data_IF_564563751672
#
_entry.id   IF_564563751672
#
_cell.length_a   1.000
_cell.length_b   1.000
_cell.length_c   1.000
_cell.angle_alpha   90.00
_cell.angle_beta   90.00
_cell.angle_gamma   90.00
#
_symmetry.space_group_name_H-M   'P 1'
#
loop_
_entity.id
_entity.type
_entity.pdbx_description
1 polymer ?
#
# COMPACT_ATOMS: atom_id res chain seq x y z
N UNK A 1 -2.19 -30.81 21.91
CA UNK A 1 -2.78 -30.79 20.32
C UNK A 1 -1.12 -30.02 19.17
N UNK A 2 -1.56 -28.57 19.84
CA UNK A 2 -0.06 -27.48 19.63
C UNK A 2 1.12 -27.69 19.94
N UNK A 3 1.58 -29.25 19.66
CA UNK A 3 3.19 -29.39 20.48
C UNK A 3 3.72 -29.14 18.96
N UNK A 4 4.81 -28.06 19.37
CA UNK A 4 6.00 -27.91 18.86
C UNK A 4 6.60 -29.45 18.61
N UNK A 5 7.70 -29.39 17.50
CA UNK A 5 8.71 -29.79 17.49
C UNK A 5 10.14 -29.12 18.00
N UNK A 6 11.00 -30.12 19.02
CA UNK A 6 12.29 -29.72 19.85
C UNK A 6 13.06 -28.47 19.41
N UNK A 7 13.28 -29.58 17.95
CA UNK A 7 14.21 -28.34 16.92
C UNK A 7 13.59 -27.26 15.68
N UNK A 8 14.31 -26.17 15.43
CA UNK A 8 13.88 -25.19 15.12
C UNK A 8 14.74 -25.15 13.96
N UNK A 9 14.46 -23.92 12.98
CA UNK A 9 15.11 -23.72 11.50
C UNK A 9 15.30 -22.17 11.73
N UNK A 10 16.55 -21.67 11.72
CA UNK A 10 16.10 -20.20 12.24
C UNK A 10 17.08 -19.71 10.67
N UNK A 11 16.55 -18.52 9.66
CA UNK A 11 17.30 -17.86 8.78
C UNK A 11 16.98 -16.51 8.39
N UNK A 12 18.43 -16.31 8.28
CA UNK A 12 18.53 -14.96 8.56
C UNK A 12 19.05 -14.40 6.78
N UNK A 13 18.19 -12.96 6.90
CA UNK A 13 18.19 -12.31 5.24
C UNK A 13 18.63 -11.16 5.51
N UNK A 14 19.79 -10.92 4.95
CA UNK A 14 20.45 -9.14 5.14
C UNK A 14 20.56 -8.89 4.18
N UNK A 15 19.39 -7.32 4.32
CA UNK A 15 19.20 -6.54 3.10
C UNK A 15 20.71 -5.47 3.03
N UNK A 16 20.58 -4.90 1.47
CA UNK A 16 22.08 -3.99 1.21
C UNK A 16 22.08 -2.72 2.12
N UNK A 17 21.09 -2.39 2.57
CA UNK A 17 21.57 -1.28 3.80
C UNK A 17 21.92 -1.82 4.94
N UNK A 18 21.60 -2.90 5.48
CA UNK A 18 22.68 -3.87 6.67
C UNK A 18 21.24 -4.50 7.34
N UNK A 19 19.90 -3.97 7.33
CA UNK A 19 19.30 -4.49 7.84
C UNK A 19 18.84 -6.14 8.03
N UNK A 20 18.61 -6.91 8.94
CA UNK A 20 18.15 -7.58 8.97
C UNK A 20 16.36 -8.71 9.45
N UNK A 21 15.92 -9.63 8.74
CA UNK A 21 15.40 -10.03 8.56
C UNK A 21 15.37 -11.63 9.28
N UNK A 22 14.87 -12.18 10.82
CA UNK A 22 15.18 -13.42 11.15
C UNK A 22 13.89 -13.93 10.96
N UNK A 23 14.09 -15.04 10.24
CA UNK A 23 12.80 -16.11 10.17
C UNK A 23 13.01 -17.28 11.00
N UNK A 24 12.48 -17.90 11.61
CA UNK A 24 12.11 -18.93 12.60
C UNK A 24 11.50 -19.93 12.48
N UNK A 25 11.97 -20.72 11.86
CA UNK A 25 10.57 -21.68 11.05
C UNK A 25 10.30 -23.07 13.05
N UNK A 26 8.71 -23.44 13.01
CA UNK A 26 9.06 -24.55 13.83
C UNK A 26 8.02 -25.46 13.02
N UNK A 27 7.83 -26.88 13.84
CA UNK A 27 6.94 -27.48 12.70
C UNK A 27 5.82 -28.07 13.93
N UNK A 28 4.72 -28.13 13.76
CA UNK A 28 3.80 -28.48 14.51
C UNK A 28 3.02 -30.31 14.64
N UNK A 29 3.89 -31.03 15.25
CA UNK A 29 4.30 -32.48 14.74
C UNK A 29 2.55 -32.87 14.72
N UNK A 30 1.63 -32.75 15.23
CA UNK A 30 0.40 -33.04 15.32
C UNK A 30 -0.63 -32.32 14.25
N UNK A 31 0.04 -31.20 13.67
CA UNK A 31 -1.33 -30.75 13.00
C UNK A 31 -0.23 -31.06 11.58
N UNK A 32 1.03 -31.21 11.27
CA UNK A 32 1.20 -31.70 10.02
C UNK A 32 1.43 -30.26 9.43
N UNK A 33 1.94 -29.09 10.19
CA UNK A 33 2.01 -27.79 9.65
C UNK A 33 3.37 -27.30 9.98
N UNK A 34 3.78 -26.52 9.08
CA UNK A 34 5.30 -25.68 9.61
C UNK A 34 4.58 -23.97 9.76
N UNK A 35 5.35 -23.48 11.07
CA UNK A 35 4.49 -21.83 11.18
C UNK A 35 6.09 -21.15 11.40
N UNK A 36 6.04 -19.97 11.28
CA UNK A 36 7.26 -18.82 11.02
C UNK A 36 6.98 -17.63 11.98
N UNK A 37 7.87 -17.48 12.84
CA UNK A 37 7.68 -16.02 13.50
C UNK A 37 9.00 -15.58 13.03
N UNK A 38 8.71 -14.01 12.58
CA UNK A 38 9.61 -12.88 11.75
C UNK A 38 10.48 -12.08 12.88
N UNK A 39 11.06 -11.70 13.17
CA UNK A 39 11.70 -10.47 13.53
C UNK A 39 12.61 -9.66 12.43
N UNK A 40 12.26 -8.33 12.52
CA UNK A 40 13.33 -7.53 12.07
C UNK A 40 14.56 -6.68 12.98
N UNK A 41 15.14 -5.96 12.41
CA UNK A 41 16.28 -5.67 13.32
C UNK A 41 17.21 -4.71 11.91
N UNK A 42 16.67 -3.30 12.17
CA UNK A 42 17.38 -2.30 11.29
C UNK A 42 18.68 -1.69 11.25
N UNK A 43 19.26 -1.92 10.45
CA UNK A 43 20.79 -1.51 10.50
C UNK A 43 21.16 0.04 11.39
N UNK A 44 20.26 0.74 11.58
CA UNK A 44 20.57 1.87 12.78
C UNK A 44 19.16 2.38 13.23
N UNK A 45 19.48 2.82 14.07
CA UNK A 45 18.32 3.72 14.85
C UNK A 45 17.45 4.04 14.57
N UNK A 46 15.90 3.54 14.31
CA UNK A 46 14.82 4.51 13.45
C UNK A 46 14.08 4.91 14.17
N UNK A 47 13.71 6.57 14.12
CA UNK A 47 12.66 6.89 14.44
C UNK A 47 11.32 6.61 14.16
N UNK A 48 10.59 5.94 14.81
CA UNK A 48 9.38 5.39 14.61
C UNK A 48 8.45 6.40 14.10
N UNK A 49 7.93 6.69 12.99
CA UNK A 49 6.90 7.81 12.56
C UNK A 49 5.48 6.91 12.95
N UNK A 50 4.57 8.37 13.47
CA UNK A 50 3.25 7.48 14.29
C UNK A 50 2.73 6.82 13.27
N UNK A 51 2.60 7.09 12.02
CA UNK A 51 1.93 6.86 11.13
C UNK A 51 2.37 5.03 10.76
N UNK A 52 3.37 5.05 11.05
CA UNK A 52 4.30 4.02 10.60
C UNK A 52 3.39 2.39 10.81
N UNK A 53 2.75 2.71 12.46
CA UNK A 53 2.08 1.95 13.10
C UNK A 53 2.79 0.30 12.49
N UNK A 54 1.55 -0.27 12.32
CA UNK A 54 1.76 -1.26 11.76
C UNK A 54 2.82 -1.99 10.80
N UNK A 55 3.57 -1.53 9.89
CA UNK A 55 4.09 -1.49 8.97
C UNK A 55 5.43 -1.97 8.76
N UNK A 56 5.94 -2.19 9.99
CA UNK A 56 6.80 -3.41 10.77
C UNK A 56 6.98 -4.38 11.91
N UNK A 57 5.49 -3.98 12.11
CA UNK A 57 5.04 -5.11 12.83
C UNK A 57 5.52 -6.08 12.75
N UNK A 58 6.19 -7.71 13.71
CA UNK A 58 6.22 -8.85 13.45
C UNK A 58 5.44 -9.44 12.52
N UNK A 59 3.92 -9.44 13.29
CA UNK A 59 2.73 -10.38 12.94
C UNK A 59 2.16 -10.14 11.90
N UNK A 60 2.23 -8.94 11.38
CA UNK A 60 1.39 -8.83 9.67
C UNK A 60 2.79 -8.26 8.78
N UNK A 61 3.99 -8.08 9.16
CA UNK A 61 5.32 -7.67 8.09
C UNK A 61 5.14 -8.45 7.11
N UNK A 62 5.00 -9.81 6.96
CA UNK A 62 4.98 -10.83 6.04
C UNK A 62 3.72 -12.11 4.86
N UNK A 63 2.56 -11.24 6.29
CA UNK A 63 1.32 -11.01 5.15
C UNK A 63 0.91 -10.66 3.99
N UNK A 64 0.17 -11.42 3.05
CA UNK A 64 -0.54 -11.25 1.04
C UNK A 64 1.58 -11.41 1.10
N UNK A 65 2.51 -11.93 1.70
CA UNK A 65 3.68 -12.06 0.73
C UNK A 65 3.34 -13.08 -0.42
N UNK A 66 2.13 -14.12 -0.50
CA UNK A 66 1.16 -14.29 -1.58
C UNK A 66 0.13 -14.31 -1.73
N UNK A 67 -0.53 -14.02 -2.99
CA UNK A 67 -1.27 -13.22 -2.69
C UNK A 67 -2.72 -13.93 -1.82
N UNK A 68 -3.60 -13.19 -1.29
CA UNK A 68 -4.83 -13.81 0.20
C UNK A 68 -4.18 -14.48 0.92
N UNK A 69 -2.87 -14.50 1.46
CA UNK A 69 -2.30 -15.33 2.42
C UNK A 69 -1.58 -14.57 3.82
N UNK A 70 -3.22 -14.61 4.15
CA UNK A 70 -2.83 -13.84 5.98
C UNK A 70 -2.20 -14.52 7.13
N UNK A 71 -2.17 -15.76 6.79
CA UNK A 71 -1.19 -16.58 7.70
C UNK A 71 -2.40 -17.05 9.07
N UNK A 72 -3.33 -16.58 8.94
CA UNK A 72 -4.58 -16.65 10.14
C UNK A 72 -5.26 -18.05 10.00
N UNK A 73 -5.14 -19.00 8.77
CA UNK A 73 -5.70 -20.34 8.62
C UNK A 73 -4.86 -21.29 8.90
N UNK A 74 -5.31 -22.62 9.21
CA UNK A 74 -4.81 -23.47 8.78
C UNK A 74 -4.95 -24.05 7.13
N UNK A 75 -3.38 -24.63 6.54
CA UNK A 75 -3.64 -24.97 5.24
C UNK A 75 -3.61 -26.17 4.88
N UNK A 76 -4.04 -26.94 6.03
CA UNK A 76 -4.44 -28.28 5.94
C UNK A 76 -5.81 -28.74 6.51
N UNK A 77 -6.80 -29.15 5.56
CA UNK A 77 -8.12 -29.31 5.83
C UNK A 77 -8.50 -30.27 6.64
N UNK A 78 -7.29 -31.51 7.18
CA UNK A 78 -7.47 -31.83 8.19
C UNK A 78 -7.60 -31.71 9.64
N UNK A 79 -6.96 -30.66 9.89
CA UNK A 79 -7.07 -29.74 11.45
C UNK A 79 -8.07 -29.18 11.55
N UNK A 80 -8.97 -29.05 10.64
CA UNK A 80 -10.36 -28.31 10.72
C UNK A 80 -11.24 -29.02 11.98
N UNK A 81 -11.18 -30.28 11.45
CA UNK A 81 -11.65 -31.53 11.95
C UNK A 81 -11.76 -31.44 13.30
N UNK A 82 -9.77 -32.00 13.48
CA UNK A 82 -9.03 -31.90 14.63
C UNK A 82 -9.04 -31.12 15.74
N UNK A 83 -9.49 -29.62 15.24
CA UNK A 83 -9.55 -28.46 15.87
C UNK A 83 -11.32 -28.59 16.21
N UNK A 84 -12.09 -28.59 15.74
CA UNK A 84 -13.90 -28.72 16.41
C UNK A 84 -13.63 -30.15 16.94
N UNK A 85 -12.70 -30.95 17.19
CA UNK A 85 -12.62 -31.94 18.40
C UNK A 85 -12.53 -31.53 19.62
N UNK A 86 -11.47 -30.91 19.79
CA UNK A 86 -11.05 -30.14 21.18
C UNK A 86 -11.34 -28.73 21.17
N UNK A 87 -12.18 -28.30 20.72
CA UNK A 87 -12.65 -26.96 20.68
C UNK A 87 -11.76 -25.74 20.09
N UNK A 88 -10.58 -25.67 19.67
CA UNK A 88 -10.30 -24.42 19.15
C UNK A 88 -10.99 -23.99 17.84
N UNK A 89 -11.60 -22.75 18.39
CA UNK A 89 -12.27 -22.23 17.31
C UNK A 89 -11.44 -21.26 16.55
N UNK A 90 -9.98 -20.42 16.81
CA UNK A 90 -9.45 -19.75 15.59
C UNK A 90 -7.77 -19.63 16.19
N UNK A 91 -6.91 -20.33 15.13
CA UNK A 91 -5.89 -20.70 15.11
C UNK A 91 -5.35 -18.95 15.65
N UNK A 92 -5.45 -18.24 15.59
CA UNK A 92 -5.02 -16.52 15.54
C UNK A 92 -5.08 -16.16 17.35
N UNK A 93 -5.30 -17.03 18.10
CA UNK A 93 -4.77 -16.96 18.87
C UNK A 93 -3.55 -17.35 19.69
N UNK A 94 -3.30 -18.12 19.20
CA UNK A 94 -2.12 -19.27 18.80
C UNK A 94 -0.91 -18.68 18.46
N UNK A 95 -0.84 -18.24 17.40
CA UNK A 95 -0.13 -17.16 16.62
C UNK A 95 1.22 -16.39 17.22
N UNK A 96 0.58 -15.63 18.26
CA UNK A 96 2.37 -15.40 19.20
C UNK A 96 2.61 -16.42 19.93
N UNK A 97 2.24 -17.07 19.62
CA UNK A 97 2.94 -18.53 20.53
C UNK A 97 3.55 -19.24 19.65
N UNK A 98 2.95 -19.64 18.38
CA UNK A 98 3.57 -20.59 17.68
C UNK A 98 3.95 -20.12 16.03
N UNK A 99 3.52 -19.09 15.91
CA UNK A 99 3.89 -18.29 14.53
C UNK A 99 3.01 -18.43 13.42
N UNK A 100 2.84 -17.81 12.42
CA UNK A 100 2.21 -17.81 11.02
C UNK A 100 1.92 -19.19 9.95
N UNK A 101 1.04 -20.38 10.04
CA UNK A 101 1.23 -21.17 9.14
C UNK A 101 1.15 -20.85 7.75
N UNK A 102 1.42 -19.77 7.03
CA UNK A 102 1.58 -19.19 5.51
C UNK A 102 1.82 -20.87 4.81
N UNK A 103 1.25 -20.06 3.62
CA UNK A 103 1.34 -21.43 2.61
C UNK A 103 2.65 -20.84 1.96
N UNK A 104 3.38 -20.39 2.38
CA UNK A 104 4.67 -20.25 1.49
C UNK A 104 5.70 -21.09 2.55
N UNK A 105 5.57 -21.09 3.70
CA UNK A 105 6.40 -21.56 4.50
C UNK A 105 5.83 -23.13 4.19
N UNK A 106 4.42 -23.65 4.05
CA UNK A 106 3.92 -24.90 3.81
C UNK A 106 5.46 -25.30 2.62
N UNK A 107 5.11 -24.53 1.49
CA UNK A 107 5.97 -24.35 -0.03
C UNK A 107 7.58 -25.07 0.22
N UNK A 108 8.07 -23.96 1.29
CA UNK A 108 9.68 -24.13 1.30
C UNK A 108 9.55 -24.89 2.01
N UNK A 109 8.83 -26.22 2.98
CA UNK A 109 8.91 -27.21 3.56
C UNK A 109 8.68 -28.45 2.81
N UNK A 110 8.37 -28.55 1.72
CA UNK A 110 7.91 -29.04 0.36
C UNK A 110 6.59 -29.85 0.73
N UNK A 111 5.97 -28.90 1.96
CA UNK A 111 4.67 -29.78 2.19
C UNK A 111 2.93 -28.92 0.94
N UNK A 112 2.13 -29.97 0.37
CA UNK A 112 1.48 -29.73 -0.22
C UNK A 112 -0.03 -29.93 0.12
N UNK A 113 -0.91 -29.26 -0.06
CA UNK A 113 -2.14 -29.34 0.60
C UNK A 113 -3.34 -28.64 -0.43
N UNK A 114 -3.24 -30.32 -1.07
CA UNK A 114 -5.31 -30.09 -2.15
C UNK A 114 -5.85 -29.71 -1.30
N UNK A 115 -6.73 -28.79 -2.11
CA UNK A 115 -8.02 -28.59 -1.52
C UNK A 115 -9.47 -28.96 -1.92
N UNK A 116 -8.98 -30.09 -3.43
CA UNK A 116 -10.13 -31.26 -3.83
C UNK A 116 -9.71 -32.70 -3.77
N UNK A 117 -9.01 -33.20 -3.20
CA UNK A 117 -7.99 -34.39 -3.52
C UNK A 117 -8.31 -35.18 -2.00
N UNK A 118 -8.38 -36.54 -1.95
CA UNK A 118 -8.37 -37.49 -0.58
C UNK A 118 -7.45 -37.61 -0.11
N UNK A 119 -7.47 -37.58 0.83
CA UNK A 119 -6.28 -37.50 2.61
C UNK A 119 -4.84 -38.67 2.48
N UNK A 120 -4.10 -38.19 1.18
CA UNK A 120 -2.84 -39.25 1.45
C UNK A 120 -2.26 -38.43 2.66
N UNK A 121 -1.36 -39.45 3.51
CA UNK A 121 -0.38 -38.46 4.22
C UNK A 121 0.50 -37.67 3.37
N UNK A 122 0.67 -35.87 3.46
CA UNK A 122 1.19 -35.16 2.49
C UNK A 122 2.57 -35.45 3.15
N UNK A 123 3.70 -35.74 2.42
CA UNK A 123 4.96 -35.63 2.78
C UNK A 123 6.24 -35.15 2.20
N UNK A 124 6.78 -34.07 2.74
CA UNK A 124 7.47 -33.66 2.67
C UNK A 124 8.47 -34.00 1.08
N UNK A 125 8.39 -33.21 -0.01
CA UNK A 125 9.03 -33.14 -1.19
C UNK A 125 9.72 -31.89 -2.06
N UNK A 126 10.73 -32.69 -1.82
CA UNK A 126 12.40 -31.51 -2.14
C UNK A 126 11.82 -30.76 -3.33
N UNK A 127 11.24 -31.51 -4.64
CA UNK A 127 11.26 -30.66 -5.64
C UNK A 127 10.62 -29.15 -6.06
N UNK A 128 9.62 -29.32 -4.67
CA UNK A 128 8.54 -28.43 -4.02
C UNK A 128 9.07 -27.56 -3.98
N UNK A 129 10.05 -27.94 -2.73
CA UNK A 129 10.71 -27.08 -2.12
C UNK A 129 12.03 -26.03 -2.97
N UNK A 130 12.99 -26.61 -3.85
CA UNK A 130 13.50 -26.23 -4.57
C UNK A 130 13.04 -24.97 -5.63
N UNK A 131 11.77 -25.27 -5.90
CA UNK A 131 11.02 -24.85 -7.19
C UNK A 131 10.50 -23.58 -6.82
N UNK A 132 10.35 -23.26 -5.33
CA UNK A 132 9.66 -22.05 -4.59
C UNK A 132 10.67 -21.40 -3.71
N UNK A 133 11.91 -21.90 -3.46
CA UNK A 133 12.88 -21.61 -3.48
C UNK A 133 13.48 -19.86 -3.22
N UNK A 134 13.81 -19.79 -4.51
CA UNK A 134 14.21 -18.29 -5.04
C UNK A 134 13.60 -17.24 -5.32
N UNK A 135 12.13 -17.65 -5.31
CA UNK A 135 11.15 -16.65 -5.45
C UNK A 135 11.19 -16.34 -4.29
N UNK A 136 10.65 -17.00 -3.27
CA UNK A 136 10.24 -16.83 -1.69
C UNK A 136 11.23 -15.59 -1.14
N UNK A 137 12.55 -15.91 -1.73
CA UNK A 137 13.70 -15.64 -1.24
C UNK A 137 13.74 -13.83 -1.33
N UNK A 138 13.53 -13.75 -2.89
CA UNK A 138 13.18 -12.32 -3.63
C UNK A 138 12.15 -11.92 -2.91
N UNK A 139 10.79 -12.36 -2.70
CA UNK A 139 9.72 -11.75 -2.50
C UNK A 139 9.82 -11.13 -1.07
N UNK A 140 10.58 -11.98 -0.03
CA UNK A 140 10.99 -11.66 1.46
C UNK A 140 11.97 -10.04 1.23
N UNK A 141 12.71 -10.05 0.60
CA UNK A 141 13.41 -9.08 0.35
C UNK A 141 12.96 -8.21 -0.22
N UNK A 142 12.18 -8.38 -0.94
CA UNK A 142 11.49 -7.08 -1.58
C UNK A 142 10.42 -6.46 -0.61
N UNK A 143 9.75 -7.16 0.07
CA UNK A 143 9.00 -7.03 1.12
C UNK A 143 9.92 -6.17 2.31
N UNK A 144 10.87 -6.80 2.93
CA UNK A 144 11.44 -5.92 3.93
C UNK A 144 11.83 -3.94 3.24
N UNK A 145 12.70 -4.45 1.86
CA UNK A 145 13.02 -3.22 1.42
C UNK A 145 11.90 -2.21 0.87
N UNK A 146 11.23 -2.59 0.66
CA UNK A 146 9.45 -1.98 0.26
C UNK A 146 9.14 -1.66 1.73
N UNK A 147 8.90 -1.98 2.88
CA UNK A 147 8.17 -1.72 4.27
C UNK A 147 9.27 -0.46 4.61
N UNK A 148 10.83 -1.13 5.09
CA UNK A 148 11.82 0.01 5.33
C UNK A 148 12.10 1.15 4.15
N UNK A 149 11.59 1.34 3.11
CA UNK A 149 11.37 2.39 2.29
C UNK A 149 10.00 3.13 2.64
N UNK A 150 8.95 2.53 2.61
CA UNK A 150 7.84 3.69 3.13
C UNK A 150 7.77 3.75 4.49
N UNK A 151 8.53 3.29 5.59
CA UNK A 151 8.70 4.11 6.96
C UNK A 151 9.69 4.82 6.46
N UNK A 152 10.07 5.11 5.93
CA UNK A 152 11.63 6.62 5.50
C UNK A 152 10.51 7.86 5.17
N UNK A 153 9.95 6.94 3.79
CA UNK A 153 8.75 8.40 3.12
C UNK A 153 8.35 8.67 4.70
N UNK A 154 7.47 7.61 5.15
CA UNK A 154 6.41 8.52 6.48
C UNK A 154 7.01 9.40 7.25
N UNK A 155 8.00 9.07 7.95
CA UNK A 155 9.12 9.93 8.57
C UNK A 155 8.95 11.47 7.68
N UNK A 156 9.39 11.25 6.44
CA UNK A 156 9.10 12.62 5.72
C UNK A 156 7.62 13.35 5.97
N UNK A 157 6.71 12.33 5.76
CA UNK A 157 5.26 12.88 5.28
C UNK A 157 4.65 13.57 6.68
N UNK A 158 5.05 13.04 7.56
CA UNK A 158 4.51 13.79 8.94
C UNK A 158 5.36 15.06 8.83
N UNK A 159 6.17 15.68 8.27
CA UNK A 159 6.60 16.71 8.74
C UNK A 159 5.93 17.58 7.72
N UNK A 160 5.56 17.26 6.61
CA UNK A 160 4.68 17.75 5.50
C UNK A 160 5.36 17.31 4.07
N UNK A 161 6.75 16.99 4.34
CA UNK A 161 7.52 16.99 3.03
C UNK A 161 7.30 15.89 2.49
N UNK A 162 7.41 15.93 0.96
CA UNK A 162 6.92 15.02 0.08
C UNK A 162 8.43 14.53 -0.42
N UNK A 163 9.15 13.59 -0.27
CA UNK A 163 10.73 13.23 -0.85
C UNK A 163 10.38 12.49 -2.07
N UNK A 164 10.70 13.30 -3.22
CA UNK A 164 10.64 12.99 -4.69
C UNK A 164 12.42 12.78 -4.95
N UNK A 165 12.44 11.74 -5.34
CA UNK A 165 13.93 11.31 -5.89
C UNK A 165 14.39 12.01 -7.23
N UNK A 166 15.69 12.18 -7.20
CA UNK A 166 16.40 12.87 -8.42
C UNK A 166 16.19 12.70 -9.78
N UNK A 167 16.08 11.17 -9.92
CA UNK A 167 15.07 10.41 -10.50
C UNK A 167 13.91 10.21 -11.39
N UNK A 168 13.25 10.94 -10.08
CA UNK A 168 11.45 10.77 -10.80
C UNK A 168 11.13 12.42 -11.04
N UNK A 169 12.25 13.32 -10.93
CA UNK A 169 11.77 15.08 -10.85
C UNK A 169 11.11 15.13 -12.21
N UNK A 170 11.76 14.41 -13.01
CA UNK A 170 11.14 14.88 -14.84
C UNK A 170 9.73 14.58 -15.00
N UNK A 171 8.81 14.03 -13.89
CA UNK A 171 7.70 13.14 -13.76
C UNK A 171 6.88 14.92 -13.27
N UNK A 172 7.54 15.63 -12.91
CA UNK A 172 7.09 17.00 -12.62
C UNK A 172 7.00 18.31 -12.81
N UNK A 173 6.42 19.38 -12.83
CA UNK A 173 6.33 20.61 -13.12
C UNK A 173 7.43 21.16 -12.18
N UNK A 174 8.42 22.42 -11.82
CA UNK A 174 9.85 22.65 -11.42
C UNK A 174 8.95 23.41 -10.00
N UNK A 175 7.74 24.01 -10.45
CA UNK A 175 7.05 24.47 -9.27
C UNK A 175 5.51 24.51 -8.93
N UNK A 176 5.35 24.13 -7.80
CA UNK A 176 4.20 23.20 -7.17
C UNK A 176 3.67 24.11 -6.14
N UNK A 177 2.56 24.83 -5.81
CA UNK A 177 2.03 25.98 -4.74
C UNK A 177 1.21 25.38 -4.15
N UNK A 178 0.39 24.09 -4.08
CA UNK A 178 -0.19 23.02 -3.00
C UNK A 178 0.81 22.21 -2.21
N UNK A 179 0.84 21.98 -0.93
CA UNK A 179 1.51 21.17 -0.27
C UNK A 179 1.02 20.07 0.90
N UNK A 180 1.46 19.47 1.57
CA UNK A 180 0.91 18.50 2.24
C UNK A 180 1.11 19.27 3.70
N UNK A 181 -0.01 18.76 4.27
CA UNK A 181 0.06 19.77 5.70
C UNK A 181 -0.67 18.57 6.44
N UNK A 182 -0.85 17.21 6.69
CA UNK A 182 -1.34 16.29 7.48
C UNK A 182 -0.77 14.97 6.41
N UNK A 183 -0.58 14.15 7.54
CA UNK A 183 -0.22 12.51 6.91
C UNK A 183 -0.89 11.51 8.22
N UNK A 184 -1.75 11.05 8.41
CA UNK A 184 -1.87 10.33 9.51
C UNK A 184 -2.95 8.63 8.59
N UNK A 185 -2.06 7.63 9.64
CA UNK A 185 -3.05 6.57 10.16
C UNK A 185 -5.02 6.40 9.95
N UNK A 186 -5.65 5.92 9.61
CA UNK A 186 -7.01 5.93 9.72
C UNK A 186 -6.83 4.47 10.44
N UNK A 187 -7.94 3.88 11.24
CA UNK A 187 -8.67 2.33 11.09
C UNK A 187 -9.02 2.22 9.99
N UNK A 188 -9.65 0.27 10.00
CA UNK A 188 -10.27 -0.09 8.79
C UNK A 188 -11.95 0.71 8.79
N UNK A 189 -12.37 0.96 10.18
CA UNK A 189 -13.69 1.23 10.42
C UNK A 189 -13.97 2.94 10.19
N UNK A 190 -13.13 3.59 10.78
CA UNK A 190 -12.85 5.15 10.21
C UNK A 190 -12.96 5.69 8.72
N UNK A 191 -12.47 4.44 8.02
CA UNK A 191 -12.30 4.66 6.17
C UNK A 191 -13.29 4.10 5.85
N UNK A 192 -14.32 3.87 6.54
CA UNK A 192 -15.48 3.18 5.49
C UNK A 192 -16.55 3.99 6.34
N UNK A 193 -16.58 4.51 6.82
CA UNK A 193 -17.35 5.76 7.69
C UNK A 193 -17.09 7.01 6.51
N UNK A 194 -16.10 7.02 5.75
CA UNK A 194 -16.23 8.05 4.67
C UNK A 194 -16.93 8.29 3.19
N UNK A 195 -17.95 9.07 3.50
CA UNK A 195 -18.67 8.92 2.08
C UNK A 195 -18.06 8.40 0.59
N UNK A 196 -17.14 9.19 0.91
CA UNK A 196 -16.29 9.40 -0.93
C UNK A 196 -15.57 8.19 -0.78
N UNK A 197 -15.49 6.68 -0.26
CA UNK A 197 -14.93 5.91 -0.35
C UNK A 197 -15.65 4.92 -0.85
N UNK A 198 -16.95 4.90 -0.89
CA UNK A 198 -17.85 3.68 -1.12
C UNK A 198 -17.40 2.98 -2.04
N UNK A 199 -17.25 3.70 -3.27
CA UNK A 199 -16.61 3.03 -4.54
C UNK A 199 -15.96 1.84 -4.49
N UNK A 200 -14.63 2.19 -4.05
CA UNK A 200 -13.57 1.44 -3.26
C UNK A 200 -13.57 0.32 -2.52
N UNK A 201 -14.50 0.43 -1.56
CA UNK A 201 -15.07 -0.57 -0.63
C UNK A 201 -16.26 -1.40 -1.20
N UNK A 202 -17.07 -0.97 -2.21
CA UNK A 202 -17.72 -2.15 -3.16
C UNK A 202 -17.15 -2.90 -3.91
N UNK A 203 -15.97 -2.11 -4.19
CA UNK A 203 -14.97 -2.90 -5.20
C UNK A 203 -13.91 -3.95 -4.72
N UNK A 204 -14.18 -3.97 -3.70
CA UNK A 204 -13.35 -4.77 -2.73
C UNK A 204 -12.13 -4.36 -3.29
N UNK A 205 -11.82 -3.56 -2.94
CA UNK A 205 -10.15 -3.10 -2.90
C UNK A 205 -9.53 -2.19 -1.84
N UNK A 206 -10.45 -2.12 -0.68
CA UNK A 206 -10.52 -1.92 1.20
C UNK A 206 -10.62 -3.60 1.66
N UNK A 207 -9.57 -3.95 2.04
CA UNK A 207 -9.65 -5.45 3.20
C UNK A 207 -9.56 -4.96 4.88
N UNK A 208 -10.23 -5.33 5.38
CA UNK A 208 -9.61 -5.72 6.96
C UNK A 208 -8.25 -5.25 7.03
N UNK A 209 -7.49 -6.18 6.12
CA UNK A 209 -5.60 -5.99 6.45
C UNK A 209 -5.09 -5.49 5.54
N UNK A 210 -5.49 -4.25 4.87
CA UNK A 210 -4.99 -3.14 4.44
C UNK A 210 -4.07 -2.22 5.56
N UNK A 211 -3.31 -1.45 5.04
CA UNK A 211 -3.64 -0.25 5.85
C UNK A 211 -4.04 0.83 5.29
N UNK A 212 -4.63 2.15 6.20
CA UNK A 212 -5.63 3.49 5.72
C UNK A 212 -5.18 4.58 6.23
N UNK A 213 -4.84 5.22 5.22
CA UNK A 213 -4.16 6.88 5.71
C UNK A 213 -5.04 8.07 4.98
N UNK A 214 -4.94 9.31 5.59
CA UNK A 214 -5.29 10.22 5.32
C UNK A 214 -4.44 10.86 4.91
N UNK A 215 -4.38 12.05 3.95
CA UNK A 215 -3.56 12.78 3.30
C UNK A 215 -4.37 14.32 3.16
N UNK A 216 -3.91 15.12 4.18
CA UNK A 216 -4.27 16.63 3.47
C UNK A 216 -3.17 17.27 2.59
N UNK A 217 -3.83 18.03 1.86
CA UNK A 217 -3.23 18.66 0.65
C UNK A 217 -3.88 20.22 1.00
N UNK A 218 -3.10 21.34 0.87
CA UNK A 218 -3.39 22.51 0.72
C UNK A 218 -2.95 23.91 0.19
N UNK A 219 -4.10 24.41 -0.64
CA UNK A 219 -3.54 25.78 -1.07
C UNK A 219 -4.58 26.42 -0.83
N UNK A 220 -4.23 27.82 0.02
CA UNK A 220 -4.83 28.89 -0.29
C UNK A 220 -6.45 28.69 1.11
N UNK A 221 -7.28 28.83 0.25
CA UNK A 221 -8.91 28.32 1.57
C UNK A 221 -9.10 27.06 1.02
N UNK A 222 -8.14 26.52 -0.27
CA UNK A 222 -8.33 24.87 -0.63
C UNK A 222 -8.05 23.81 -0.04
N UNK A 223 -8.76 22.88 0.32
CA UNK A 223 -8.47 21.60 1.32
C UNK A 223 -8.94 20.29 0.72
N UNK A 224 -7.93 19.71 0.06
CA UNK A 224 -8.09 18.53 -0.49
C UNK A 224 -7.52 17.57 0.70
N UNK A 225 -9.09 16.21 1.01
CA UNK A 225 -8.52 15.13 1.41
C UNK A 225 -8.13 14.42 0.51
N UNK A 226 -7.08 13.43 0.61
CA UNK A 226 -7.13 11.82 0.07
C UNK A 226 -7.07 11.06 1.19
N UNK A 227 -8.09 9.89 1.08
CA UNK A 227 -7.59 8.84 1.64
C UNK A 227 -7.07 7.52 0.83
N UNK A 228 -6.55 7.14 1.56
CA UNK A 228 -5.27 6.41 0.88
C UNK A 228 -5.36 4.71 1.69
N UNK A 229 -5.67 4.03 0.60
CA UNK A 229 -5.25 2.44 0.68
C UNK A 229 -4.69 1.76 0.08
N UNK A 230 -3.83 1.05 1.16
CA UNK A 230 -2.36 0.67 0.70
C UNK A 230 -2.60 -1.07 1.57
N UNK A 231 -2.45 -1.43 -0.13
CA UNK A 231 -2.37 -3.06 -0.14
C UNK A 231 -1.01 -3.56 1.09
N UNK A 232 -0.76 -4.48 1.29
CA UNK A 232 0.42 -5.08 1.88
C UNK A 232 1.48 -5.39 0.63
N UNK A 233 0.98 -5.62 -0.44
CA UNK A 233 1.55 -5.93 -1.74
C UNK A 233 2.72 -4.53 -2.39
N UNK A 234 2.54 -4.05 -1.11
CA UNK A 234 3.21 -2.55 -1.96
C UNK A 234 4.25 -2.72 -2.72
N UNK A 235 4.28 -1.76 -3.96
CA UNK A 235 5.62 -2.02 -5.23
C UNK A 235 5.12 -3.01 -6.43
N UNK A 236 3.94 -3.94 -5.79
CA UNK A 236 3.37 -4.72 -6.44
C UNK A 236 2.30 -4.29 -7.61
N UNK A 237 1.25 -3.82 -5.96
CA UNK A 237 0.00 -3.08 -6.32
C UNK A 237 0.43 -1.80 -5.83
N UNK A 238 -0.58 -1.00 -6.62
CA UNK A 238 0.02 0.35 -6.52
C UNK A 238 -1.16 0.78 -5.28
N UNK A 239 -1.12 2.20 -3.85
CA UNK A 239 -1.79 2.30 -3.44
C UNK A 239 -2.87 3.08 -3.85
N UNK A 240 -4.49 2.81 -3.61
CA UNK A 240 -5.89 3.54 -3.98
C UNK A 240 -5.99 4.73 -3.66
N UNK A 241 -6.35 5.99 -4.00
CA UNK A 241 -6.94 6.86 -3.38
C UNK A 241 -8.19 7.41 -3.75
N UNK A 242 -9.05 8.07 -2.97
CA UNK A 242 -10.29 8.45 -2.73
C UNK A 242 -10.23 9.90 -2.46
N UNK A 243 -10.50 11.03 -3.38
CA UNK A 243 -10.62 12.57 -3.10
C UNK A 243 -11.85 12.79 -2.44
N UNK A 244 -11.51 14.13 -1.31
CA UNK A 244 -12.82 14.98 -0.88
C UNK A 244 -11.94 16.60 -0.95
N UNK A 245 -12.19 17.52 -2.33
CA UNK A 245 -11.81 18.62 -1.69
C UNK A 245 -13.18 19.39 -1.25
N UNK A 246 -13.06 20.34 -0.45
CA UNK A 246 -13.55 21.40 0.14
C UNK A 246 -13.28 22.49 -0.28
N UNK A 247 -13.62 23.00 -1.08
CA UNK A 247 -13.70 24.49 -1.81
C UNK A 247 -14.72 24.89 -2.35
N UNK A 248 -15.29 25.80 -1.69
CA UNK A 248 -16.52 26.75 -2.63
C UNK A 248 -17.89 25.05 -2.69
N UNK A 249 -17.74 24.63 -1.31
CA UNK A 249 -18.61 23.33 -1.04
C UNK A 249 -17.74 22.31 -1.08
N UNK A 250 -18.45 21.57 -0.72
CA UNK A 250 -17.56 19.82 -1.22
C UNK A 250 -17.99 18.98 -2.49
N UNK A 251 -16.51 18.82 -3.46
CA UNK A 251 -16.38 18.33 -4.65
C UNK A 251 -15.91 16.50 -4.25
N UNK A 252 -16.23 15.50 -4.82
CA UNK A 252 -15.91 14.33 -4.43
C UNK A 252 -15.90 13.86 -6.29
N UNK A 253 -15.80 12.66 -6.06
CA UNK A 253 -15.70 12.10 -7.80
C UNK A 253 -17.26 11.30 -8.30
N UNK A 254 -18.08 11.81 -6.96
CA UNK A 254 -19.75 11.49 -7.19
C UNK A 254 -20.57 12.40 -7.85
N UNK A 255 -19.62 14.21 -7.32
CA UNK A 255 -20.62 15.56 -8.04
C UNK A 255 -19.14 16.10 -8.86
N UNK A 256 -18.40 15.43 -8.96
CA UNK A 256 -17.38 16.58 -10.09
C UNK A 256 -16.61 15.45 -10.79
N UNK A 257 -16.70 15.41 -12.29
CA UNK A 257 -16.18 14.67 -12.87
C UNK A 257 -14.34 14.58 -12.93
N UNK A 258 -14.17 16.18 -12.21
CA UNK A 258 -12.50 16.49 -12.45
C UNK A 258 -11.89 15.96 -11.25
N UNK A 259 -13.04 15.83 -9.90
CA UNK A 259 -12.12 14.76 -9.07
C UNK A 259 -11.73 13.38 -9.19
N UNK A 260 -12.93 12.78 -10.23
CA UNK A 260 -12.68 11.35 -10.53
C UNK A 260 -11.72 11.67 -12.05
N UNK A 261 -11.58 12.91 -12.99
CA UNK A 261 -10.40 12.38 -13.34
C UNK A 261 -9.07 12.41 -12.63
N UNK A 262 -8.78 13.24 -11.55
CA UNK A 262 -7.88 13.16 -10.84
C UNK A 262 -7.41 12.02 -9.92
N UNK A 263 -8.21 11.37 -9.69
CA UNK A 263 -8.50 10.32 -9.52
C UNK A 263 -7.77 8.92 -9.99
N UNK A 264 -8.43 9.29 -11.49
CA UNK A 264 -7.84 8.37 -12.49
C UNK A 264 -6.37 8.63 -12.99
N UNK A 265 -5.72 9.74 -12.13
CA UNK A 265 -4.92 10.47 -12.72
C UNK A 265 -3.32 9.59 -11.86
N UNK A 266 -3.89 9.79 -10.89
CA UNK A 266 -3.16 9.12 -9.62
C UNK A 266 -3.53 7.22 -9.20
N UNK A 267 -4.40 6.52 -9.55
CA UNK A 267 -5.06 5.45 -9.35
C UNK A 267 -4.99 4.25 -10.66
N UNK A 268 -4.92 5.01 -11.88
CA UNK A 268 -4.96 4.50 -13.34
C UNK A 268 -3.84 4.46 -13.79
N UNK A 269 -3.56 5.66 -13.99
CA UNK A 269 -2.44 6.40 -14.70
C UNK A 269 -0.70 5.77 -13.90
N UNK A 270 -1.26 4.87 -12.51
CA UNK A 270 0.24 4.97 -11.63
C UNK A 270 1.44 4.52 -12.20
N UNK A 271 1.58 4.01 -13.24
CA UNK A 271 2.45 3.36 -13.92
C UNK A 271 3.41 4.56 -13.82
N UNK A 272 3.18 5.36 -14.84
CA UNK A 272 4.30 6.58 -15.17
C UNK A 272 4.51 7.38 -13.73
N UNK A 273 4.50 6.80 -12.91
CA UNK A 273 4.74 7.04 -11.61
C UNK A 273 5.88 6.61 -10.55
N UNK A 274 5.41 5.09 -11.15
CA UNK A 274 6.74 3.95 -10.43
C UNK A 274 7.80 4.28 -10.04
N UNK A 275 8.54 5.56 -10.75
CA UNK A 275 9.93 5.89 -11.26
C UNK A 275 11.03 5.15 -11.75
N UNK A 276 12.06 4.54 -11.00
CA UNK A 276 13.20 3.61 -11.09
C UNK A 276 12.51 2.70 -10.60
N UNK A 277 13.28 1.19 -11.25
CA UNK A 277 12.79 -0.08 -9.98
C UNK A 277 13.71 -0.22 -9.00
N UNK A 278 13.18 -0.26 -8.19
CA UNK A 278 12.08 -1.89 -7.78
C UNK A 278 10.91 -0.62 -7.52
N UNK A 279 10.65 0.60 -7.67
CA UNK A 279 9.77 1.03 -7.43
C UNK A 279 8.52 1.39 -6.51
N UNK A 280 9.54 1.76 -5.47
CA UNK A 280 9.61 1.83 -3.77
C UNK A 280 9.01 3.47 -3.77
N UNK A 281 9.41 3.94 -4.55
CA UNK A 281 9.02 5.64 -4.57
C UNK A 281 7.31 6.30 -5.09
N UNK A 282 6.55 5.15 -5.50
CA UNK A 282 5.53 4.64 -6.14
C UNK A 282 4.53 6.05 -5.18
N UNK A 283 4.10 5.97 -4.04
CA UNK A 283 3.23 6.40 -3.46
C UNK A 283 3.67 8.02 -2.53
N UNK A 284 5.13 8.15 -3.01
CA UNK A 284 5.50 9.96 -2.92
C UNK A 284 5.49 10.52 -4.28
N UNK A 285 5.55 9.50 -4.96
CA UNK A 285 5.16 10.30 -6.75
C UNK A 285 3.60 10.53 -6.92
N UNK A 286 2.68 9.85 -6.40
CA UNK A 286 1.11 9.75 -6.47
C UNK A 286 1.04 11.01 -5.37
N UNK A 287 1.59 11.81 -4.21
CA UNK A 287 0.84 12.67 -3.64
C UNK A 287 1.77 13.72 -3.94
N UNK A 288 2.76 13.67 -5.12
CA UNK A 288 3.29 14.77 -6.01
C UNK A 288 2.53 15.08 -6.66
N UNK A 289 1.95 14.08 -7.50
CA UNK A 289 1.04 14.16 -8.35
C UNK A 289 0.02 15.21 -8.36
N UNK A 290 -0.56 14.41 -7.19
CA UNK A 290 -2.06 14.78 -6.63
C UNK A 290 -2.05 16.76 -6.56
N UNK A 291 -0.57 16.85 -5.85
CA UNK A 291 -0.13 18.14 -5.72
C UNK A 291 -0.47 19.09 -6.80
N UNK A 292 0.26 18.70 -7.83
CA UNK A 292 0.53 18.99 -9.76
C UNK A 292 -1.09 19.27 -9.99
N UNK A 293 -1.85 18.27 -9.65
CA UNK A 293 -3.47 18.19 -10.48
C UNK A 293 -4.41 18.87 -9.72
N UNK A 294 -3.95 19.22 -8.08
CA UNK A 294 -5.15 20.11 -7.58
C UNK A 294 -4.10 21.57 -8.24
N UNK A 295 -3.04 21.96 -8.37
CA UNK A 295 -3.25 23.10 -8.88
C UNK A 295 -3.40 23.50 -10.02
N UNK A 296 -3.47 22.65 -10.86
CA UNK A 296 -4.08 22.82 -11.95
C UNK A 296 -5.57 22.59 -11.64
N UNK A 297 -6.49 21.94 -11.06
CA UNK A 297 -7.41 22.09 -10.67
C UNK A 297 -8.07 23.44 -10.31
N UNK A 298 -7.56 24.26 -9.42
CA UNK A 298 -8.27 25.76 -9.04
C UNK A 298 -7.21 26.38 -9.87
N UNK A 299 -6.46 26.70 -10.80
CA UNK A 299 -5.62 27.81 -11.63
C UNK A 299 -6.87 27.62 -12.65
N UNK A 300 -7.04 26.69 -13.38
CA UNK A 300 -7.92 26.39 -14.65
C UNK A 300 -9.25 26.52 -14.29
N UNK A 301 -10.01 26.75 -12.87
CA UNK A 301 -11.54 27.11 -12.43
C UNK A 301 -11.85 28.68 -13.07
N UNK A 302 -13.05 28.56 -14.21
CA UNK A 302 -13.80 29.67 -14.59
C UNK A 302 -13.55 30.45 -13.06
N UNK A 303 -13.27 31.64 -13.45
CA UNK A 303 -13.45 33.17 -12.96
C UNK A 303 -14.95 33.04 -12.68
N UNK A 304 -15.78 33.91 -12.10
CA UNK A 304 -16.96 34.47 -12.31
C UNK A 304 -16.34 35.88 -12.01
N UNK A 305 -17.18 36.18 -13.69
CA UNK A 305 -16.70 38.00 -13.75
C UNK A 305 -17.61 38.59 -12.88
N UNK A 306 -18.52 38.22 -12.20
CA UNK A 306 -19.04 39.08 -11.91
C UNK A 306 -18.60 39.66 -10.12
N UNK A 307 -17.35 39.10 -9.29
CA UNK A 307 -16.56 39.21 -8.72
C UNK A 307 -15.62 40.29 -8.64
N UNK A 308 -15.72 41.50 -7.85
CA UNK A 308 -14.27 42.22 -8.31
C UNK A 308 -13.04 41.66 -7.08
N UNK A 309 -12.33 41.42 -7.47
CA UNK A 309 -11.03 41.21 -7.02
C UNK A 309 -9.90 40.20 -7.80
N UNK A 310 -8.59 39.85 -7.09
CA UNK A 310 -7.53 39.37 -7.54
C UNK A 310 -8.25 37.58 -7.56
N UNK A 311 -7.72 37.23 -8.20
CA UNK A 311 -8.17 35.35 -8.45
C UNK A 311 -7.21 34.86 -7.09
N UNK A 312 -7.62 34.01 -6.73
CA UNK A 312 -7.10 33.42 -5.42
C UNK A 312 -6.08 32.58 -5.97
N UNK A 313 -6.44 31.97 -7.24
CA UNK A 313 -4.96 30.82 -7.92
C UNK A 313 -5.08 31.10 -9.33
N UNK A 314 -4.09 32.61 -8.86
CA UNK A 314 -3.52 33.09 -10.52
C UNK A 314 -3.05 31.35 -11.58
N UNK A 315 -3.56 31.19 -12.80
CA UNK A 315 -3.29 30.63 -13.93
C UNK A 315 -1.13 30.99 -13.86
N UNK A 316 -0.12 30.05 -13.56
CA UNK A 316 1.06 29.87 -13.42
C UNK A 316 1.21 28.70 -14.74
N UNK A 317 0.83 27.80 -14.78
CA UNK A 317 1.40 26.79 -15.82
C UNK A 317 0.65 26.66 -16.91
N UNK A 318 1.43 26.21 -17.85
CA UNK A 318 1.19 26.50 -19.22
C UNK A 318 0.00 25.42 -19.37
N UNK A 319 -1.17 25.96 -20.22
CA UNK A 319 -1.81 24.38 -20.34
C UNK A 319 -2.18 24.72 -22.04
N UNK A 320 -2.30 24.01 -22.93
CA UNK A 320 -2.92 24.35 -24.43
C UNK A 320 -4.52 24.58 -24.79
N UNK A 321 -5.08 24.14 -23.49
CA UNK A 321 -6.73 24.49 -23.61
C UNK A 321 -7.06 24.34 -22.20
N UNK A 322 -8.06 24.98 -21.25
CA UNK A 322 -8.38 25.17 -19.99
C UNK A 322 -9.53 23.79 -20.10
N UNK A 323 -10.56 23.07 -20.90
CA UNK A 323 -11.43 22.44 -21.43
C UNK A 323 -11.58 21.67 -22.39
N UNK A 324 -11.84 20.25 -22.09
CA UNK A 324 -12.27 19.28 -23.58
C UNK A 324 -13.27 18.31 -22.90
N UNK A 325 -14.34 18.34 -24.60
CA UNK A 325 -15.07 16.92 -24.23
C UNK A 325 -16.68 17.16 -23.66
N UNK A 326 -17.49 16.59 -23.39
CA UNK A 326 -18.82 16.88 -23.08
C UNK A 326 -18.44 17.17 -21.62
N UNK A 327 -17.49 16.30 -20.60
CA UNK A 327 -17.75 16.56 -19.15
C UNK A 327 -16.82 17.84 -19.11
N UNK A 328 -16.62 18.83 -19.89
CA UNK A 328 -15.05 19.86 -19.68
C UNK A 328 -14.03 19.54 -18.95
N UNK A 329 -13.46 18.38 -18.95
CA UNK A 329 -12.38 17.95 -18.24
C UNK A 329 -11.05 19.09 -18.44
N UNK A 330 -10.70 19.01 -17.07
CA UNK A 330 -9.22 19.70 -17.15
C UNK A 330 -7.65 19.22 -17.72
N UNK A 331 -6.68 19.63 -18.44
CA UNK A 331 -5.73 19.18 -18.76
C UNK A 331 -4.48 18.76 -17.67
N UNK A 332 -4.77 17.42 -17.61
CA UNK A 332 -4.08 17.10 -16.01
C UNK A 332 -2.66 16.46 -16.28
N UNK A 333 -2.40 16.06 -18.00
CA UNK A 333 -1.08 15.40 -18.35
C UNK A 333 -0.11 16.13 -18.51
N UNK A 334 0.53 15.93 -17.74
CA UNK A 334 2.07 17.02 -17.96
C UNK A 334 2.78 16.34 -18.97
N UNK A 335 3.62 17.26 -19.43
CA UNK A 335 4.51 16.86 -20.82
C UNK A 335 6.18 17.51 -20.32
N UNK A 336 6.88 16.79 -19.93
CA UNK A 336 8.09 17.01 -19.76
C UNK A 336 8.74 17.60 -20.42
N UNK A 337 9.20 17.34 -21.35
CA UNK A 337 9.73 18.26 -22.65
C UNK A 337 9.48 19.14 -22.82
N UNK A 338 8.34 19.53 -23.28
CA UNK A 338 7.59 21.08 -23.57
C UNK A 338 7.08 22.05 -22.15
N UNK A 339 7.27 21.44 -21.20
CA UNK A 339 6.88 21.91 -19.95
C UNK A 339 5.38 22.59 -19.80
N UNK A 340 4.42 21.76 -20.67
CA UNK A 340 3.41 22.01 -21.04
C UNK A 340 2.09 20.86 -20.03
N UNK A 341 1.26 21.30 -19.70
CA UNK A 341 -0.02 20.70 -19.93
C UNK A 341 -1.05 20.28 -20.54
N UNK A 342 -1.55 18.90 -20.82
CA UNK A 342 -2.82 18.81 -21.76
C UNK A 342 -3.89 17.44 -21.63
N UNK A 343 -5.01 17.52 -21.97
CA UNK A 343 -5.66 16.47 -21.89
C UNK A 343 -5.17 15.01 -22.28
N UNK A 344 -5.56 14.35 -21.34
CA UNK A 344 -5.55 13.05 -21.74
C UNK A 344 -5.99 12.42 -23.17
#
# INVERSE_FOLDING_TARGET
MLKKHPLSVTINLKCKDGSLLFLTFYYLMNLNVLTVKAKMTAATEMTVPISAGDLLCPDSLLSCLYPGDHGKRTPNPANQFQFDKVGILTLNDYVPELGHPYVWVQKLGGLHFPKDQPQNPVVADNSLSASHMERTMKLLKTRLESRLALHKQFASLEHGILPVSPESQHLFPAKIMSHLVKWMSLTYEDYMELPYTKDVVESGLAEDTHLYYLALIERGTAKLQASVVLNPGYSSIPPVFSLCLNWKGEKTSMNDDNIRAMESEVNVCYKELCGPKPGYQLLTNQLQRLCVVLDLYLETETHDNSVEGPKEFPQEKMCLRLARGPSRLKPFKYNYSQGFFSHR
#
